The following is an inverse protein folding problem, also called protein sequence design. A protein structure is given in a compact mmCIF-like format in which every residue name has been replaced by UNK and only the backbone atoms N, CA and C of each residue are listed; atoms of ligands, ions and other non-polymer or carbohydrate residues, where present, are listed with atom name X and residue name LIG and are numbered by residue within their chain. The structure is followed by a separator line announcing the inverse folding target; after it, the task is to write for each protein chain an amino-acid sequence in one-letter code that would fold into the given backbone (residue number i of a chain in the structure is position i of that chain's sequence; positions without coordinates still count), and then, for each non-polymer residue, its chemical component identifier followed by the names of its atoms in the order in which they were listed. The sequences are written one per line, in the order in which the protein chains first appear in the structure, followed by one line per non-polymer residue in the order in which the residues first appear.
data_IF_910234532679
#
_entry.id   IF_910234532679
#
_cell.length_a   1.000
_cell.length_b   1.000
_cell.length_c   1.000
_cell.angle_alpha   90.00
_cell.angle_beta   90.00
_cell.angle_gamma   90.00
#
_symmetry.space_group_name_H-M   'P 1'
#
loop_
_entity.id
_entity.type
_entity.pdbx_description
1 polymer ?
#
# COMPACT_ATOMS: atom_id res chain seq x y z
N UNK A 1 5.83 10.76 -10.53
CA UNK A 1 5.96 9.12 -10.54
C UNK A 1 4.81 8.43 -9.53
N UNK A 2 4.28 7.42 -9.33
CA UNK A 2 3.13 6.89 -8.66
C UNK A 2 3.79 5.24 -8.40
N UNK A 3 3.42 5.48 -6.87
CA UNK A 3 3.99 3.48 -6.63
C UNK A 3 2.85 3.27 -5.69
N UNK A 4 3.19 1.63 -5.73
CA UNK A 4 2.34 1.04 -4.97
C UNK A 4 3.25 0.26 -3.70
N UNK A 5 2.41 0.70 -2.41
CA UNK A 5 3.58 0.13 -1.11
C UNK A 5 2.61 -0.69 -0.87
N UNK A 6 3.81 -1.38 -0.18
CA UNK A 6 3.40 -2.59 0.90
C UNK A 6 3.13 -1.73 2.44
N UNK A 7 2.61 -2.37 3.38
CA UNK A 7 2.24 -1.75 4.97
C UNK A 7 3.83 -1.30 5.51
N UNK A 8 4.53 -2.52 5.44
CA UNK A 8 6.01 -2.44 6.02
C UNK A 8 6.33 -0.68 6.20
N UNK A 9 6.78 -0.13 4.84
CA UNK A 9 7.90 0.80 5.27
C UNK A 9 6.87 2.01 4.88
N UNK A 10 5.35 2.20 4.70
CA UNK A 10 4.19 2.93 5.77
C UNK A 10 3.73 2.93 6.52
N UNK A 11 4.24 1.87 7.58
CA UNK A 11 4.30 1.46 8.81
C UNK A 11 5.67 2.41 9.58
N UNK A 12 6.60 2.04 9.17
CA UNK A 12 7.70 2.30 9.53
C UNK A 12 8.31 4.14 9.27
N UNK A 13 7.68 4.40 8.26
CA UNK A 13 7.83 5.95 8.11
C UNK A 13 6.91 6.29 9.27
N UNK A 14 6.07 6.22 9.28
CA UNK A 14 4.83 6.75 10.24
C UNK A 14 5.36 6.71 11.70
N UNK A 15 5.78 5.64 12.32
CA UNK A 15 6.02 5.62 13.61
C UNK A 15 7.12 6.66 14.28
N UNK A 16 8.03 6.87 13.07
CA UNK A 16 9.63 7.93 12.90
C UNK A 16 8.82 9.07 12.60
N UNK A 17 7.57 9.43 12.20
CA UNK A 17 6.64 10.62 11.52
C UNK A 17 7.34 11.49 10.80
N UNK A 18 7.98 10.37 9.83
CA UNK A 18 8.73 11.00 8.39
C UNK A 18 8.01 10.48 6.83
N UNK A 19 6.69 10.42 7.19
CA UNK A 19 6.10 10.11 6.02
C UNK A 19 6.28 11.11 5.01
N UNK A 20 6.68 12.40 5.27
CA UNK A 20 7.05 13.52 4.30
C UNK A 20 8.23 12.64 3.07
N UNK A 21 9.04 12.20 3.84
CA UNK A 21 10.38 11.33 2.77
C UNK A 21 9.53 11.08 1.34
N UNK A 22 8.19 9.70 1.57
CA UNK A 22 7.65 9.14 0.28
C UNK A 22 7.02 10.59 -0.67
N UNK A 23 6.37 11.53 0.07
CA UNK A 23 5.83 12.60 -0.46
C UNK A 23 7.16 13.51 -1.18
N UNK A 24 8.02 13.68 -0.94
CA UNK A 24 9.11 14.03 -2.05
C UNK A 24 9.61 13.29 -3.03
N UNK A 25 9.10 11.74 -2.41
CA UNK A 25 9.75 11.35 -3.74
C UNK A 25 8.22 10.81 -4.78
N UNK A 26 7.51 10.64 -4.43
CA UNK A 26 6.41 10.18 -5.27
C UNK A 26 4.85 11.03 -4.74
N UNK A 27 4.49 11.15 -6.42
CA UNK A 27 3.41 12.16 -6.22
C UNK A 27 2.02 11.79 -5.75
N UNK A 28 2.13 10.25 -5.94
CA UNK A 28 0.81 9.90 -5.14
C UNK A 28 1.62 7.99 -4.72
N UNK A 29 0.92 7.53 -3.97
CA UNK A 29 1.47 6.05 -3.58
C UNK A 29 -0.49 5.72 -3.56
N UNK A 30 -0.72 4.53 -4.04
CA UNK A 30 -1.33 3.69 -4.22
C UNK A 30 -1.61 2.41 -3.45
N UNK A 31 -2.31 1.95 -2.54
CA UNK A 31 -2.57 0.47 -1.76
C UNK A 31 -3.78 0.10 -1.74
N UNK A 32 -3.44 -1.87 -2.09
CA UNK A 32 -4.61 -2.61 -2.17
C UNK A 32 -5.32 -2.34 -0.57
N UNK A 33 -6.56 -2.63 -0.32
CA UNK A 33 -7.23 -2.38 0.57
C UNK A 33 -6.96 -3.42 1.93
N UNK A 34 -5.98 -4.53 1.74
CA UNK A 34 -5.52 -5.42 2.69
C UNK A 34 -4.62 -4.50 3.51
N UNK A 35 -3.58 -3.85 2.57
CA UNK A 35 -2.26 -3.06 3.22
C UNK A 35 -3.23 -1.89 4.26
N UNK A 36 -4.00 -1.07 3.09
CA UNK A 36 -4.95 -0.47 4.38
C UNK A 36 -5.08 -0.43 5.64
N UNK A 37 -5.68 -1.73 5.68
CA UNK A 37 -6.06 -2.32 7.17
C UNK A 37 -5.03 -2.64 7.78
N UNK A 38 -3.83 -3.37 7.38
CA UNK A 38 -2.85 -3.63 8.35
C UNK A 38 -2.20 -2.12 9.04
N UNK A 39 -2.04 -1.42 7.53
CA UNK A 39 -1.29 -0.01 7.79
C UNK A 39 -2.57 1.04 9.37
N UNK A 40 -3.42 1.00 8.83
CA UNK A 40 -4.59 1.53 9.89
C UNK A 40 -5.06 1.24 10.59
N UNK A 41 -5.34 -0.26 11.67
CA UNK A 41 -5.27 -0.96 12.47
C UNK A 41 -4.38 -1.45 13.59
N UNK A 42 -3.06 -0.79 12.84
CA UNK A 42 -1.87 -0.31 13.89
C UNK A 42 -2.02 0.65 14.46
N UNK A 43 -0.95 0.85 15.52
CA UNK A 43 -0.99 1.95 16.68
C UNK A 43 -0.37 3.43 16.24
N UNK A 44 0.40 2.86 14.66
CA UNK A 44 1.58 4.25 14.18
C UNK A 44 0.82 5.86 14.24
N UNK A 45 -0.36 5.47 14.33
CA UNK A 45 -1.30 6.69 14.05
C UNK A 45 -1.62 6.81 12.47
N UNK A 46 -0.84 8.54 11.82
CA UNK A 46 -1.14 8.28 10.40
C UNK A 46 -2.63 8.78 9.70
N UNK A 47 -3.27 9.48 10.55
CA UNK A 47 -4.73 10.05 10.48
C UNK A 47 -4.55 11.28 9.16
N UNK A 48 -4.18 12.31 9.08
CA UNK A 48 -3.38 12.45 8.33
C UNK A 48 -3.17 12.51 6.82
N UNK A 49 -2.24 10.87 7.10
CA UNK A 49 -2.44 10.25 5.54
C UNK A 49 -3.45 9.66 4.94
N UNK A 50 -4.39 9.24 5.99
CA UNK A 50 -5.57 8.40 5.28
C UNK A 50 -6.55 9.57 4.78
N UNK A 51 -6.39 11.33 5.47
CA UNK A 51 -7.48 11.51 4.80
C UNK A 51 -6.44 12.78 3.42
N UNK A 52 -5.27 12.29 3.42
CA UNK A 52 -4.19 13.03 2.23
C UNK A 52 -4.79 12.42 0.87
N UNK A 53 -5.39 13.34 -0.24
CA UNK A 53 -5.34 13.02 -1.91
C UNK A 53 -3.89 12.44 -1.94
N UNK A 54 -2.61 12.29 -1.44
CA UNK A 54 -1.20 11.92 -1.62
C UNK A 54 -1.73 9.62 -1.68
N UNK A 55 -2.29 9.86 -0.90
CA UNK A 55 -2.65 8.16 -0.48
C UNK A 55 -4.21 7.90 -1.02
N UNK A 56 -4.22 6.83 -2.23
CA UNK A 56 -5.16 6.59 -3.04
C UNK A 56 -4.99 4.89 -2.38
N UNK A 57 -6.51 3.97 -2.04
CA UNK A 57 -6.72 2.42 -1.95
C UNK A 57 -7.48 2.29 -3.02
N UNK A 58 -7.06 1.11 -3.58
CA UNK A 58 -7.54 0.47 -4.73
C UNK A 58 -8.03 -0.66 -4.24
N UNK A 59 -9.38 -1.51 -5.32
CA UNK A 59 -9.13 -2.59 -4.81
C UNK A 59 -8.59 -3.70 -5.85
N UNK A 60 -8.22 -5.03 -5.55
CA UNK A 60 -7.86 -5.99 -6.20
C UNK A 60 -8.90 -6.13 -7.72
N UNK A 61 -8.75 -6.94 -8.80
CA UNK A 61 -9.68 -7.66 -9.25
C UNK A 61 -9.71 -8.90 -9.75
N UNK A 62 -8.66 -9.26 -10.16
CA UNK A 62 -7.93 -10.42 -10.02
C UNK A 62 -7.96 -11.53 -8.71
N UNK A 63 -8.70 -11.48 -8.16
CA UNK A 63 -8.80 -12.57 -7.16
C UNK A 63 -8.25 -14.24 -6.96
N UNK A 64 -8.29 -14.22 -8.06
CA UNK A 64 -7.54 -16.00 -8.22
C UNK A 64 -6.43 -16.06 -8.72
N UNK A 65 -5.86 -14.99 -9.05
CA UNK A 65 -4.24 -14.37 -9.39
C UNK A 65 -3.66 -14.13 -7.60
N UNK A 66 -4.35 -13.28 -6.99
CA UNK A 66 -3.79 -13.17 -5.54
C UNK A 66 -3.86 -14.58 -4.57
N UNK A 67 -4.93 -15.61 -4.84
CA UNK A 67 -4.99 -17.04 -4.20
C UNK A 67 -3.74 -17.20 -4.91
N UNK A 68 -3.62 -17.83 -5.57
CA UNK A 68 -2.39 -18.36 -6.53
C UNK A 68 -0.65 -17.44 -5.74
N UNK A 69 -0.68 -16.02 -5.74
CA UNK A 69 0.76 -15.87 -5.07
C UNK A 69 0.66 -16.11 -3.53
N UNK A 70 -0.70 -16.39 -3.29
CA UNK A 70 -0.81 -16.83 -1.74
C UNK A 70 -0.42 -17.78 -0.90
N UNK A 71 0.05 -18.61 -2.19
CA UNK A 71 0.49 -19.77 -1.83
C UNK A 71 2.10 -19.68 -1.44
N UNK A 72 2.81 -19.02 -1.94
CA UNK A 72 4.18 -18.41 -1.28
C UNK A 72 4.48 -17.30 -0.95
N UNK A 73 3.34 -16.05 -0.74
CA UNK A 73 3.71 -14.67 -0.42
C UNK A 73 2.28 -14.79 0.48
N UNK A 74 2.27 -13.68 0.89
CA UNK A 74 1.19 -13.35 2.48
C UNK A 74 0.45 -12.45 1.83
N UNK A 75 -0.71 -12.26 2.15
CA UNK A 75 -1.72 -11.13 1.50
C UNK A 75 -1.73 -9.90 1.58
N UNK A 76 -0.72 -9.00 1.68
CA UNK A 76 -0.45 -7.97 1.22
C UNK A 76 0.20 -8.18 -0.19
N UNK A 77 1.56 -8.58 0.35
CA UNK A 77 2.44 -8.53 -0.96
C UNK A 77 2.05 -9.31 -2.18
N UNK A 78 0.82 -10.19 -1.71
CA UNK A 78 0.17 -10.92 -3.16
C UNK A 78 -0.87 -9.71 -3.82
N UNK A 79 -1.25 -9.07 -3.08
CA UNK A 79 -2.29 -7.97 -3.55
C UNK A 79 -1.38 -6.87 -3.97
N UNK A 80 -0.28 -6.68 -3.33
CA UNK A 80 0.45 -5.29 -3.99
C UNK A 80 0.48 -5.90 -5.62
N UNK A 81 1.28 -6.95 -5.60
CA UNK A 81 1.89 -7.54 -6.84
C UNK A 81 0.66 -7.67 -7.86
N UNK A 82 -0.36 -7.86 -7.88
CA UNK A 82 -1.54 -8.26 -8.71
C UNK A 82 -1.77 -6.52 -9.20
N UNK A 83 -2.03 -5.72 -7.88
CA UNK A 83 -2.49 -4.31 -8.19
C UNK A 83 -1.18 -3.45 -9.56
N UNK A 84 0.25 -3.80 -9.04
CA UNK A 84 0.73 -3.50 -9.91
C UNK A 84 0.96 -3.68 -11.45
N UNK A 85 0.46 -4.92 -11.59
CA UNK A 85 0.39 -5.49 -12.82
C UNK A 85 -1.08 -5.10 -12.98
N UNK A 86 -2.26 -4.84 -13.06
CA UNK A 86 -3.32 -4.25 -13.39
C UNK A 86 -3.78 -3.45 -13.95
N UNK A 87 -2.38 -2.09 -12.90
CA UNK A 87 -2.27 -0.51 -12.70
C UNK A 87 -1.32 -0.31 -13.98
N UNK A 88 -0.55 -1.72 -14.30
CA UNK A 88 0.63 -1.22 -15.53
C UNK A 88 1.84 -0.80 -14.57
N UNK A 89 2.33 -0.92 -13.55
CA UNK A 89 3.17 -0.32 -12.65
C UNK A 89 4.11 -1.41 -12.43
N UNK A 90 5.17 -1.20 -12.58
CA UNK A 90 6.24 -2.34 -12.34
C UNK A 90 7.53 -2.33 -12.39
#
# INVERSE_FOLDING_TARGET
MIAICNSSPLISLLSIKRIDILKKLFDKIIIPEVVYKEVFNSKVGGGDLKRSRFLKVEKVKDKKFVKLLRMQLDYGESEVITLAIEQGIY
#
